data_IF_153360854113
#
_entry.id   IF_153360854113
#
_cell.length_a   1.000
_cell.length_b   1.000
_cell.length_c   1.000
_cell.angle_alpha   90.00
_cell.angle_beta   90.00
_cell.angle_gamma   90.00
#
_symmetry.space_group_name_H-M   'P 1'
#
loop_
_entity.id
_entity.type
_entity.pdbx_description
1 polymer ?
#
# COMPACT_ATOMS: atom_id res chain seq x y z
N UNK A 1 13.39 -1.94 16.71
CA UNK A 1 13.68 -1.31 15.95
C UNK A 1 13.04 -0.47 14.36
N UNK A 2 13.63 0.71 14.36
CA UNK A 2 12.48 2.00 13.78
C UNK A 2 11.47 1.84 13.03
N UNK A 3 10.21 1.92 13.31
CA UNK A 3 9.14 2.22 12.52
C UNK A 3 9.46 3.25 11.46
N UNK A 4 9.34 2.45 9.71
CA UNK A 4 9.59 3.26 8.64
C UNK A 4 7.86 4.10 8.64
N UNK A 5 7.70 4.70 9.19
CA UNK A 5 6.37 5.38 9.21
C UNK A 5 6.46 6.67 8.16
N UNK A 6 5.73 6.74 7.25
CA UNK A 6 5.35 7.55 6.23
C UNK A 6 5.76 8.63 6.24
N UNK A 7 6.11 9.42 7.47
CA UNK A 7 7.12 10.23 8.06
C UNK A 7 8.60 10.41 7.12
N UNK A 8 9.21 9.38 7.32
CA UNK A 8 10.64 9.01 7.12
C UNK A 8 10.93 9.66 5.87
N UNK A 9 10.65 8.96 4.89
CA UNK A 9 10.84 9.72 3.31
C UNK A 9 10.59 11.17 2.97
N UNK A 10 9.99 11.79 3.78
CA UNK A 10 9.75 13.02 3.75
C UNK A 10 10.41 14.27 4.80
N UNK A 11 11.04 13.21 5.56
CA UNK A 11 11.97 14.05 6.90
C UNK A 11 13.70 13.12 7.06
N UNK A 12 14.13 12.54 5.63
CA UNK A 12 15.58 12.01 5.70
C UNK A 12 15.87 13.13 4.78
N UNK A 13 16.49 14.85 5.58
CA UNK A 13 17.24 14.62 6.99
C UNK A 13 17.44 16.25 7.12
N UNK A 14 16.82 16.51 8.68
CA UNK A 14 17.16 17.68 9.13
C UNK A 14 18.40 18.20 9.53
N UNK A 15 19.52 17.15 8.84
CA UNK A 15 20.70 17.51 9.58
C UNK A 15 21.75 16.97 8.62
N UNK A 16 21.88 17.76 7.58
CA UNK A 16 23.23 18.42 7.16
C UNK A 16 22.88 18.95 5.39
N UNK A 17 23.32 20.56 5.34
CA UNK A 17 23.44 21.30 4.48
C UNK A 17 21.85 21.80 4.07
N UNK A 18 21.98 23.21 4.21
CA UNK A 18 20.41 23.80 3.87
C UNK A 18 20.19 23.86 2.49
N UNK A 19 19.80 23.37 2.10
CA UNK A 19 18.99 23.51 0.69
C UNK A 19 17.91 22.46 0.59
N UNK A 20 16.91 23.35 0.78
CA UNK A 20 15.65 22.47 1.28
C UNK A 20 14.92 22.46 -0.31
N UNK A 21 15.05 21.50 -1.49
CA UNK A 21 14.42 20.83 -2.85
C UNK A 21 13.47 19.78 -1.95
N UNK A 22 12.24 20.09 -2.59
CA UNK A 22 10.88 19.27 -2.03
C UNK A 22 11.46 18.01 -3.15
N UNK A 23 11.38 17.11 -2.52
CA UNK A 23 11.80 15.53 -2.87
C UNK A 23 10.53 14.64 -3.75
N UNK A 24 10.24 14.22 -4.85
CA UNK A 24 9.19 13.91 -5.32
C UNK A 24 9.44 12.21 -4.98
N UNK A 25 8.91 11.33 -5.02
CA UNK A 25 8.66 10.02 -4.67
C UNK A 25 9.68 9.30 -5.94
N UNK A 26 9.82 10.11 -7.15
CA UNK A 26 10.66 9.58 -8.16
C UNK A 26 11.63 10.01 -8.34
N UNK A 27 12.19 10.88 -7.73
CA UNK A 27 14.00 11.79 -7.65
C UNK A 27 14.64 10.42 -7.67
N UNK A 28 15.83 10.95 -8.09
CA UNK A 28 16.74 9.80 -7.95
C UNK A 28 17.50 9.40 -6.90
N UNK A 29 17.36 10.28 -5.83
CA UNK A 29 17.80 10.33 -4.14
C UNK A 29 16.78 9.64 -3.46
N UNK A 30 15.38 9.17 -4.10
CA UNK A 30 14.80 8.01 -3.23
C UNK A 30 14.77 6.80 -3.87
N UNK A 31 16.04 6.75 -4.73
CA UNK A 31 16.79 5.27 -4.86
C UNK A 31 17.11 4.19 -4.02
N UNK A 32 17.36 4.87 -2.95
CA UNK A 32 18.04 4.15 -1.58
C UNK A 32 17.24 4.27 -0.50
N UNK A 33 15.85 4.44 -0.79
CA UNK A 33 14.69 4.54 0.13
C UNK A 33 13.89 3.45 -0.27
N UNK A 34 12.85 2.99 0.54
CA UNK A 34 12.31 1.52 0.43
C UNK A 34 11.12 2.32 -1.16
N UNK A 35 11.46 1.06 -1.99
CA UNK A 35 9.99 0.60 -3.13
C UNK A 35 8.73 1.12 -2.53
N UNK A 36 8.25 1.52 -3.04
CA UNK A 36 6.23 1.39 -2.67
C UNK A 36 6.19 -0.26 -2.48
N UNK A 37 6.48 -1.14 -2.45
CA UNK A 37 6.11 -2.33 -3.22
C UNK A 37 6.99 -2.75 -1.85
N UNK A 38 8.30 -2.47 -1.74
CA UNK A 38 8.74 -3.28 -0.17
C UNK A 38 8.27 -2.69 1.08
N UNK A 39 7.88 -1.01 1.03
CA UNK A 39 7.13 -0.54 2.21
C UNK A 39 5.91 -1.26 2.28
N UNK A 40 5.20 -1.42 1.12
CA UNK A 40 3.23 -1.84 1.52
C UNK A 40 3.43 -3.46 2.06
N UNK A 41 4.58 -4.30 1.01
CA UNK A 41 5.03 -5.37 1.49
C UNK A 41 5.26 -5.85 3.03
N UNK A 42 6.22 -5.12 3.37
CA UNK A 42 6.63 -4.93 4.99
C UNK A 42 5.30 -4.93 5.87
N UNK A 43 4.15 -4.25 5.18
CA UNK A 43 3.51 -4.13 6.54
C UNK A 43 2.17 -4.77 6.25
N UNK A 44 2.16 -5.74 5.30
CA UNK A 44 1.15 -5.96 4.74
C UNK A 44 1.37 -7.90 5.49
N UNK A 45 0.32 -8.73 5.58
CA UNK A 45 -1.38 -7.94 5.93
C UNK A 45 -1.42 -7.20 7.46
N UNK A 46 -0.66 -7.74 8.33
CA UNK A 46 -1.20 -7.29 9.45
C UNK A 46 -1.08 -5.71 10.33
N UNK A 47 -0.31 -4.91 9.36
CA UNK A 47 -0.31 -3.19 9.52
C UNK A 47 -0.43 -2.80 8.61
N UNK A 48 -1.39 -3.55 7.54
CA UNK A 48 -1.66 -2.30 6.57
C UNK A 48 -2.64 -1.14 6.76
N UNK A 49 -3.60 -1.21 7.79
CA UNK A 49 -4.20 0.12 8.43
C UNK A 49 -3.24 1.40 8.85
N UNK A 50 -2.01 0.45 9.48
CA UNK A 50 -1.00 2.16 9.67
C UNK A 50 -0.55 2.66 8.45
N UNK A 51 -0.37 2.02 7.07
CA UNK A 51 -0.17 2.31 6.13
C UNK A 51 -1.58 3.49 5.36
N UNK A 52 -2.42 3.29 5.24
CA UNK A 52 -4.03 3.75 4.77
C UNK A 52 -3.97 5.09 4.53
N UNK A 53 -4.48 5.99 4.18
CA UNK A 53 -4.97 7.30 4.09
C UNK A 53 -5.77 7.11 5.22
N UNK A 54 -5.34 8.24 6.23
CA UNK A 54 -6.13 8.71 7.86
C UNK A 54 -7.74 9.21 7.36
N UNK A 55 -7.47 9.75 5.78
CA UNK A 55 -9.17 10.59 5.87
C UNK A 55 -9.58 9.44 5.02
N UNK A 56 -9.33 7.89 4.54
CA UNK A 56 -10.01 7.48 4.73
C UNK A 56 -10.91 6.42 5.59
N UNK A 57 -12.19 6.88 5.43
CA UNK A 57 -13.39 7.16 6.69
C UNK A 57 -13.63 5.97 6.96
N UNK A 58 -13.38 5.95 8.42
CA UNK A 58 -14.35 5.04 8.91
C UNK A 58 -15.81 5.24 9.10
N UNK A 59 -16.51 4.82 8.02
CA UNK A 59 -17.83 5.29 8.08
C UNK A 59 -18.85 4.16 8.81
N UNK A 60 -18.23 3.03 9.17
CA UNK A 60 -18.59 1.72 9.67
C UNK A 60 -18.08 1.55 11.25
N UNK A 61 -19.33 0.74 11.78
CA UNK A 61 -18.74 -0.06 13.16
C UNK A 61 -17.60 -1.24 12.99
N UNK A 62 -16.95 -1.33 14.31
CA UNK A 62 -15.93 -1.80 14.16
C UNK A 62 -16.27 -3.52 13.43
N UNK A 63 -17.44 -4.32 13.12
CA UNK A 63 -17.27 -5.36 12.69
C UNK A 63 -17.61 -5.42 11.05
N UNK A 64 -18.06 -3.61 10.56
CA UNK A 64 -18.08 -3.24 9.01
C UNK A 64 -16.35 -3.38 8.70
N UNK A 65 -15.71 -2.20 9.43
CA UNK A 65 -14.35 -2.12 9.66
C UNK A 65 -13.50 -3.08 9.72
N UNK A 66 -13.88 -3.95 10.43
CA UNK A 66 -12.54 -5.49 10.12
C UNK A 66 -13.42 -6.01 8.83
N UNK A 67 -14.90 -6.50 8.47
CA UNK A 67 -15.50 -7.19 7.28
C UNK A 67 -14.64 -6.60 5.95
N UNK A 68 -14.59 -4.98 5.66
CA UNK A 68 -14.03 -4.29 4.89
C UNK A 68 -12.26 -4.32 4.75
N UNK A 69 -12.19 -4.34 5.46
CA UNK A 69 -10.20 -4.67 6.02
C UNK A 69 -9.90 -6.06 4.88
N UNK A 70 -10.86 -7.64 5.73
CA UNK A 70 -10.45 -8.47 5.09
C UNK A 70 -11.08 -8.63 3.65
N UNK A 71 -12.58 -8.15 3.26
CA UNK A 71 -12.85 -8.80 2.19
C UNK A 71 -12.71 -7.72 1.09
N UNK A 72 -11.93 -6.43 1.47
CA UNK A 72 -11.85 -5.65 0.25
C UNK A 72 -9.99 -4.93 0.31
N UNK A 73 -9.75 -4.67 1.26
CA UNK A 73 -8.48 -4.08 1.45
C UNK A 73 -6.98 -4.55 1.13
N UNK A 74 -7.36 -6.24 1.80
CA UNK A 74 -6.37 -7.18 2.24
C UNK A 74 -6.27 -7.72 0.91
N UNK A 75 -7.48 -7.67 0.06
CA UNK A 75 -7.11 -8.82 -1.17
C UNK A 75 -6.83 -7.63 -2.07
N UNK A 76 -7.13 -6.51 -2.63
CA UNK A 76 -6.66 -5.36 -3.10
C UNK A 76 -5.52 -5.50 -2.84
N UNK A 77 -4.85 -4.87 -2.02
CA UNK A 77 -3.50 -4.65 -1.85
C UNK A 77 -2.36 -5.73 -2.20
N UNK A 78 -2.96 -7.28 -1.81
CA UNK A 78 -2.32 -8.66 -2.19
C UNK A 78 -2.33 -8.65 -4.31
N UNK A 79 -3.41 -8.30 -4.97
CA UNK A 79 -3.41 -7.44 -6.28
C UNK A 79 -2.15 -6.61 -6.71
N UNK A 80 -2.30 -5.77 -5.90
CA UNK A 80 -1.00 -4.63 -5.93
C UNK A 80 0.17 -4.24 -5.78
N UNK A 81 0.52 -5.63 -5.16
CA UNK A 81 1.94 -6.73 -4.65
C UNK A 81 2.14 -7.43 -5.94
N UNK A 82 1.40 -8.27 -6.52
CA UNK A 82 1.49 -9.01 -7.13
C UNK A 82 1.83 -8.16 -8.34
N UNK A 83 0.99 -7.30 -8.67
CA UNK A 83 1.54 -6.44 -10.32
C UNK A 83 2.62 -5.58 -9.91
N UNK A 84 3.43 -5.40 -8.48
CA UNK A 84 4.55 -5.09 -9.04
C UNK A 84 5.56 -5.24 -8.30
N UNK A 85 5.99 -6.60 -8.53
CA UNK A 85 6.54 -7.58 -8.49
C UNK A 85 7.69 -7.11 -9.59
N UNK A 86 9.41 -7.05 -9.24
CA UNK A 86 10.02 -6.72 -9.80
C UNK A 86 10.95 -6.83 -11.01
N UNK A 87 10.16 -8.24 -11.29
CA UNK A 87 10.48 -9.10 -12.58
C UNK A 87 9.32 -9.17 -13.40
N UNK A 88 8.69 -8.98 -14.47
CA UNK A 88 7.56 -8.79 -15.50
C UNK A 88 7.18 -9.90 -15.52
N UNK A 89 7.96 -11.35 -15.66
CA UNK A 89 7.35 -12.77 -15.14
C UNK A 89 6.64 -13.24 -14.54
N UNK A 90 7.25 -12.63 -13.28
CA UNK A 90 6.32 -12.89 -12.01
C UNK A 90 5.10 -12.16 -11.75
N UNK A 91 4.44 -11.48 -12.80
CA UNK A 91 3.12 -10.30 -12.22
C UNK A 91 2.77 -11.13 -13.46
N UNK A 92 1.37 -11.69 -12.89
CA UNK A 92 0.17 -12.03 -13.05
C UNK A 92 -0.46 -11.13 -14.48
N UNK A 93 -1.03 -11.72 -15.46
CA UNK A 93 -1.45 -11.15 -16.86
C UNK A 93 -2.80 -10.37 -16.46
N UNK A 94 -3.04 -8.95 -16.75
CA UNK A 94 -4.52 -8.51 -17.22
C UNK A 94 -5.63 -8.97 -16.87
N UNK A 95 -5.88 -10.21 -17.83
CA UNK A 95 -7.08 -11.12 -17.18
C UNK A 95 -7.17 -11.77 -16.41
N UNK A 96 -6.13 -12.12 -15.35
CA UNK A 96 -6.25 -12.95 -14.31
C UNK A 96 -6.18 -11.47 -13.27
N UNK A 97 -5.59 -10.77 -13.10
CA UNK A 97 -6.28 -8.92 -11.98
C UNK A 97 -7.65 -8.54 -12.24
N UNK A 98 -7.90 -8.73 -13.65
CA UNK A 98 -9.29 -8.34 -13.96
C UNK A 98 -10.48 -9.36 -13.46
N UNK A 99 -9.88 -10.95 -13.22
CA UNK A 99 -10.55 -11.72 -12.46
C UNK A 99 -10.64 -11.74 -10.92
N UNK A 100 -9.79 -11.43 -10.39
CA UNK A 100 -9.26 -10.87 -9.22
C UNK A 100 -10.21 -9.88 -8.61
N UNK A 101 -9.96 -8.88 -9.10
CA UNK A 101 -10.83 -7.64 -8.93
C UNK A 101 -12.32 -7.91 -8.95
N UNK A 102 -12.83 -8.33 -9.93
CA UNK A 102 -13.99 -8.85 -10.20
C UNK A 102 -15.05 -9.45 -8.89
N UNK A 103 -13.63 -11.21 -8.66
CA UNK A 103 -14.17 -11.68 -7.16
C UNK A 103 -13.61 -10.92 -6.03
N UNK A 104 -13.29 -10.01 -5.78
CA UNK A 104 -13.16 -8.91 -4.48
C UNK A 104 -14.62 -8.18 -4.79
N UNK A 105 -14.61 -7.91 -5.82
CA UNK A 105 -16.34 -6.64 -5.62
C UNK A 105 -17.38 -8.31 -5.61
N UNK A 106 -17.25 -8.94 -6.02
CA UNK A 106 -18.76 -10.13 -5.95
C UNK A 106 -18.57 -10.44 -4.42
N UNK A 107 -17.26 -10.74 -3.27
CA UNK A 107 -17.29 -11.26 -2.31
C UNK A 107 -18.19 -9.65 -1.43
N UNK A 108 -18.07 -8.46 -1.53
CA UNK A 108 -18.53 -7.29 -0.97
C UNK A 108 -20.29 -7.55 -1.73
N UNK A 109 -20.95 -8.01 -2.92
CA UNK A 109 -22.18 -7.82 -3.11
C UNK A 109 -23.17 -8.79 -1.90
N UNK A 110 -22.13 -10.06 -2.11
CA UNK A 110 -22.39 -11.21 -1.13
C UNK A 110 -22.50 -10.94 0.40
N UNK A 111 -21.73 -10.24 0.61
CA UNK A 111 -21.65 -9.74 2.48
C UNK A 111 -22.20 -8.24 2.95
N UNK A 112 -23.22 -7.71 1.96
CA UNK A 112 -24.14 -6.89 1.96
C UNK A 112 -25.69 -7.12 2.24
#
# INVERSE_FOLDING_TARGET
MQSLDRRRCVQLRSAATGDAHAMRPTDAQCSNALSLHKYVDRAFPERIAEILDPLMPPKEDQASASLRMQNYIIPLVSIGLMCTMDSPQDRPGMHDVCARVVAVKEAFVETL
#
